data_IF_402499474865
#
_entry.id   IF_402499474865
#
_cell.length_a   1.000
_cell.length_b   1.000
_cell.length_c   1.000
_cell.angle_alpha   90.00
_cell.angle_beta   90.00
_cell.angle_gamma   90.00
#
_symmetry.space_group_name_H-M   'P 1'
#
loop_
_entity.id
_entity.type
_entity.pdbx_description
1 polymer ?
#
# COMPACT_ATOMS: atom_id res chain seq x y z
N UNK A 1 17.01 3.15 -5.73
CA UNK A 1 15.07 2.54 -5.89
C UNK A 1 14.13 3.64 -7.15
N UNK A 2 13.82 2.96 -8.26
CA UNK A 2 13.19 3.59 -8.78
C UNK A 2 11.84 3.92 -8.13
N UNK A 3 11.49 5.61 -9.01
CA UNK A 3 10.59 6.21 -8.09
C UNK A 3 9.61 6.35 -8.93
N UNK A 4 7.91 6.38 -8.28
CA UNK A 4 6.65 7.11 -9.39
C UNK A 4 6.30 8.44 -8.84
N UNK A 5 5.88 9.48 -9.82
CA UNK A 5 5.25 10.75 -8.93
C UNK A 5 4.17 10.66 -9.24
N UNK A 6 3.00 10.97 -7.79
CA UNK A 6 1.87 11.12 -7.60
C UNK A 6 1.58 12.39 -8.02
N UNK A 7 0.06 12.64 -8.68
CA UNK A 7 -0.83 13.76 -8.84
C UNK A 7 -0.35 14.95 -8.18
N UNK A 8 0.44 15.12 -7.08
CA UNK A 8 0.53 16.43 -6.32
C UNK A 8 1.69 16.42 -6.48
N UNK A 9 2.54 16.10 -7.36
CA UNK A 9 4.13 15.84 -7.16
C UNK A 9 4.86 14.83 -6.44
N UNK A 10 4.82 14.88 -5.11
CA UNK A 10 5.22 13.81 -4.33
C UNK A 10 5.78 12.88 -5.26
N UNK A 11 7.09 12.05 -5.42
CA UNK A 11 7.45 11.09 -5.43
C UNK A 11 7.31 9.92 -4.30
N UNK A 12 7.38 8.80 -4.95
CA UNK A 12 6.80 7.34 -3.58
C UNK A 12 7.97 6.72 -4.57
N UNK A 13 8.70 5.76 -4.10
CA UNK A 13 9.62 4.23 -4.24
C UNK A 13 8.59 3.08 -4.75
N UNK A 14 8.75 2.84 -5.89
CA UNK A 14 7.86 1.95 -6.44
C UNK A 14 7.82 0.42 -6.04
N UNK A 15 8.81 0.03 -4.91
CA UNK A 15 8.69 -0.77 -3.79
C UNK A 15 8.82 -0.35 -2.50
N UNK A 16 7.51 -0.44 -1.79
CA UNK A 16 7.75 -0.05 -0.46
C UNK A 16 7.56 -1.74 0.99
N UNK A 17 7.84 -1.20 1.97
CA UNK A 17 7.92 -2.49 2.60
C UNK A 17 6.49 -2.31 3.50
N UNK A 18 5.77 -3.16 3.59
CA UNK A 18 4.61 -3.37 4.28
C UNK A 18 4.41 -4.39 5.44
N UNK A 19 3.80 -3.69 6.59
CA UNK A 19 4.05 -4.24 8.03
C UNK A 19 2.75 -5.02 8.58
N UNK A 20 2.12 -5.33 7.43
CA UNK A 20 0.32 -5.92 7.61
C UNK A 20 0.95 -7.28 8.35
N UNK A 21 0.12 -7.88 9.54
CA UNK A 21 0.22 -8.89 10.19
C UNK A 21 2.09 -9.29 10.44
N UNK A 22 2.63 -7.72 11.01
CA UNK A 22 3.77 -8.42 11.54
C UNK A 22 3.23 -7.97 12.96
N UNK A 23 3.70 -8.73 14.40
CA UNK A 23 3.40 -8.45 15.47
C UNK A 23 4.18 -7.02 16.02
N UNK A 24 3.13 -6.36 16.65
CA UNK A 24 3.70 -5.43 17.59
C UNK A 24 4.95 -5.93 18.77
N UNK A 25 5.21 -4.90 19.53
CA UNK A 25 6.11 -5.33 20.50
C UNK A 25 7.24 -5.54 20.26
N UNK A 26 8.44 -5.38 19.10
CA UNK A 26 9.69 -5.53 18.54
C UNK A 26 9.30 -6.25 16.94
N UNK A 27 8.75 -7.42 16.91
CA UNK A 27 9.11 -8.20 15.70
C UNK A 27 8.50 -6.68 14.69
N UNK A 28 7.96 -6.06 14.50
CA UNK A 28 7.82 -5.21 13.58
C UNK A 28 8.42 -4.15 13.38
N UNK A 29 9.33 -3.95 14.87
CA UNK A 29 10.82 -2.81 14.62
C UNK A 29 11.34 -3.58 13.93
N UNK A 30 12.26 -4.50 14.49
CA UNK A 30 13.11 -5.26 13.51
C UNK A 30 13.05 -5.44 12.52
N UNK A 31 11.81 -6.04 11.69
CA UNK A 31 11.22 -5.85 10.54
C UNK A 31 11.46 -4.78 9.87
N UNK A 32 11.26 -3.60 10.16
CA UNK A 32 11.25 -2.37 9.95
C UNK A 32 12.87 -1.67 9.53
N UNK A 33 13.41 -1.98 10.83
CA UNK A 33 14.55 -1.35 10.62
C UNK A 33 16.03 -2.45 10.03
N UNK A 34 15.35 -3.89 9.75
CA UNK A 34 16.09 -4.50 8.66
C UNK A 34 16.09 -4.17 7.31
N UNK A 35 14.17 -3.61 7.22
CA UNK A 35 14.19 -3.20 5.56
C UNK A 35 14.82 -1.85 5.24
N UNK A 36 14.69 -0.46 6.41
CA UNK A 36 15.53 0.33 6.16
C UNK A 36 17.18 0.02 6.11
N UNK A 37 17.43 -0.76 6.44
CA UNK A 37 19.19 -1.14 6.50
C UNK A 37 19.07 -2.00 4.72
N UNK A 38 18.05 -2.82 4.20
CA UNK A 38 18.73 -3.39 3.04
C UNK A 38 18.07 -2.54 2.00
N UNK A 39 17.74 -1.11 1.98
CA UNK A 39 17.87 -0.27 1.32
C UNK A 39 16.08 0.25 1.21
N UNK A 40 15.48 -0.02 1.35
CA UNK A 40 13.67 0.11 1.22
C UNK A 40 13.48 1.32 2.12
N UNK A 41 12.83 2.89 1.68
CA UNK A 41 12.84 4.02 1.80
C UNK A 41 11.03 4.70 2.10
N UNK A 42 10.64 3.59 1.55
CA UNK A 42 8.95 3.62 1.73
C UNK A 42 8.05 2.45 2.81
N UNK A 43 7.82 2.94 3.88
CA UNK A 43 7.35 1.76 4.41
C UNK A 43 5.78 1.97 4.59
N UNK A 44 4.95 1.22 5.09
CA UNK A 44 3.67 1.29 4.76
C UNK A 44 2.92 0.39 6.46
N UNK A 45 2.28 1.33 7.26
CA UNK A 45 1.78 0.28 7.96
C UNK A 45 0.41 1.11 8.02
N UNK A 46 -0.29 1.06 9.24
CA UNK A 46 -1.88 1.55 9.54
C UNK A 46 -2.16 1.59 10.57
N UNK A 47 -3.30 2.80 11.26
CA UNK A 47 -4.03 2.17 12.92
C UNK A 47 -4.47 0.86 12.89
N UNK A 48 -4.92 0.39 12.12
CA UNK A 48 -5.57 -0.91 12.47
C UNK A 48 -4.48 -1.93 12.20
N UNK A 49 -3.73 -1.56 12.05
CA UNK A 49 -2.52 -2.87 12.45
C UNK A 49 -2.07 -2.64 13.86
N UNK A 50 -2.07 -1.43 14.83
CA UNK A 50 -1.62 -1.31 16.30
C UNK A 50 -0.21 -1.45 16.06
N UNK A 51 0.28 -0.78 14.66
CA UNK A 51 2.01 -1.24 15.15
C UNK A 51 2.81 -0.20 14.43
N UNK A 52 1.99 1.01 14.57
CA UNK A 52 2.67 2.06 14.28
C UNK A 52 3.51 3.29 15.10
N UNK A 53 3.64 3.03 16.59
CA UNK A 53 4.62 2.90 17.57
C UNK A 53 6.11 2.28 17.32
N UNK A 54 6.04 0.96 16.68
CA UNK A 54 7.36 0.19 16.93
C UNK A 54 8.16 0.90 14.82
N UNK A 55 6.90 1.15 14.05
CA UNK A 55 7.59 1.84 12.96
C UNK A 55 8.00 2.54 13.36
N UNK A 56 7.63 3.88 14.11
CA UNK A 56 8.04 5.06 14.46
C UNK A 56 9.49 5.06 15.06
N UNK A 57 9.49 3.90 15.84
CA UNK A 57 10.85 3.73 16.86
C UNK A 57 11.80 3.48 15.86
N UNK A 58 11.16 2.49 14.72
CA UNK A 58 12.67 1.26 13.94
C UNK A 58 13.26 3.06 13.28
N UNK A 59 11.98 3.76 12.78
CA UNK A 59 12.66 4.82 11.62
C UNK A 59 13.76 6.19 12.67
N UNK A 60 13.56 6.29 13.50
CA UNK A 60 13.98 6.99 14.49
C UNK A 60 15.01 6.26 14.80
N UNK A 61 15.21 5.19 15.15
CA UNK A 61 16.37 4.27 15.63
C UNK A 61 17.70 4.07 14.14
N UNK A 62 16.82 4.35 13.27
CA UNK A 62 17.56 3.66 11.86
C UNK A 62 18.84 4.66 11.81
N UNK A 63 18.84 6.39 12.06
CA UNK A 63 19.64 7.26 11.95
C UNK A 63 19.65 7.74 10.18
N UNK A 64 18.43 7.27 9.65
CA UNK A 64 18.01 7.96 8.57
C UNK A 64 17.61 8.83 8.26
N UNK A 65 17.81 10.29 7.73
CA UNK A 65 17.21 11.38 7.67
C UNK A 65 15.55 11.41 7.02
N UNK A 66 15.01 11.65 8.29
CA UNK A 66 13.30 11.88 8.20
C UNK A 66 12.67 11.95 6.73
N UNK A 67 13.49 13.10 6.15
CA UNK A 67 12.85 13.61 4.77
C UNK A 67 13.48 12.36 3.31
N UNK A 68 14.27 11.56 3.83
CA UNK A 68 14.42 10.24 2.97
C UNK A 68 13.65 9.39 2.94
N UNK A 69 12.80 8.88 4.17
CA UNK A 69 11.72 8.06 4.29
C UNK A 69 10.65 8.21 4.14
N UNK A 70 9.85 7.69 3.13
CA UNK A 70 8.19 8.07 2.79
C UNK A 70 7.58 7.24 3.45
N UNK A 71 6.62 7.64 4.98
CA UNK A 71 5.55 6.94 5.63
C UNK A 71 4.30 6.77 4.89
N UNK A 72 3.83 5.57 4.70
CA UNK A 72 2.35 5.60 4.77
C UNK A 72 1.54 4.76 5.92
N UNK A 73 0.70 5.83 6.34
CA UNK A 73 -0.43 5.51 7.29
C UNK A 73 -1.87 5.20 6.88
N UNK A 74 -2.77 4.68 7.84
CA UNK A 74 -3.85 4.66 7.24
C UNK A 74 -5.15 4.76 8.34
N UNK A 75 -6.18 5.27 8.41
CA UNK A 75 -7.24 5.68 8.95
C UNK A 75 -8.31 5.01 9.21
N UNK A 76 -8.23 4.12 10.52
CA UNK A 76 -9.52 2.73 10.95
C UNK A 76 -10.48 3.47 10.89
N UNK A 77 -11.44 2.62 10.36
CA UNK A 77 -13.06 2.61 10.22
C UNK A 77 -13.66 3.83 11.70
N UNK A 78 -12.97 2.73 12.95
CA UNK A 78 -13.53 3.04 14.32
C UNK A 78 -13.81 4.83 14.07
N UNK A 79 -12.44 5.57 13.61
CA UNK A 79 -12.03 6.82 13.69
C UNK A 79 -12.39 7.39 12.56
N UNK A 80 -13.79 6.98 12.10
CA UNK A 80 -14.85 7.63 10.50
C UNK A 80 -15.45 8.81 11.28
N UNK A 81 -15.83 9.93 10.31
CA UNK A 81 -16.31 11.12 10.57
C UNK A 81 -15.43 11.87 11.09
N UNK A 82 -15.49 13.27 10.26
CA UNK A 82 -14.88 14.07 10.52
C UNK A 82 -14.19 14.64 11.94
N UNK A 83 -14.78 15.06 12.73
CA UNK A 83 -14.18 14.74 14.09
C UNK A 83 -13.32 14.16 15.09
N UNK A 84 -13.71 12.84 14.23
CA UNK A 84 -12.82 11.47 15.18
C UNK A 84 -11.36 10.90 14.14
N UNK A 85 -11.81 11.72 12.99
CA UNK A 85 -10.62 11.58 11.85
C UNK A 85 -9.53 12.27 12.17
N UNK A 86 -9.76 13.22 12.80
CA UNK A 86 -8.95 15.04 13.29
C UNK A 86 -8.45 14.27 14.38
N UNK A 87 -9.09 13.46 15.16
CA UNK A 87 -7.80 12.71 16.68
C UNK A 87 -7.01 11.32 16.38
N UNK A 88 -7.52 10.46 15.37
CA UNK A 88 -6.99 9.71 14.38
C UNK A 88 -5.80 9.91 13.90
N UNK A 89 -5.94 11.40 13.06
CA UNK A 89 -4.50 11.56 12.58
C UNK A 89 -3.51 11.89 13.48
N UNK A 90 -4.04 12.94 14.39
CA UNK A 90 -2.88 12.99 15.50
C UNK A 90 -2.66 11.84 16.24
N UNK A 91 -3.25 10.93 16.78
CA UNK A 91 -3.04 9.82 17.22
C UNK A 91 -1.76 8.71 16.37
N UNK A 92 -2.39 8.75 15.52
CA UNK A 92 -0.88 8.16 14.21
C UNK A 92 -0.26 8.71 13.78
N UNK A 93 0.10 10.44 13.80
CA UNK A 93 1.61 10.86 13.95
C UNK A 93 1.96 10.64 15.30
N UNK A 94 1.58 11.10 16.24
CA UNK A 94 1.94 10.83 17.93
C UNK A 94 2.97 9.15 18.12
N UNK A 95 2.01 8.46 17.55
CA UNK A 95 2.47 7.28 17.62
C UNK A 95 3.78 6.72 16.52
N UNK A 96 3.92 7.39 15.15
CA UNK A 96 4.91 7.33 14.48
C UNK A 96 5.88 8.53 14.88
N UNK A 97 5.83 9.23 16.01
CA UNK A 97 6.86 10.16 16.34
C UNK A 97 7.22 11.02 15.55
N UNK A 98 6.15 11.44 14.33
CA UNK A 98 6.90 12.53 13.59
C UNK A 98 5.75 13.56 13.23
N UNK A 99 5.92 14.68 12.86
CA UNK A 99 5.92 16.19 12.48
C UNK A 99 4.81 16.17 11.30
N UNK A 100 5.40 15.37 10.35
CA UNK A 100 4.59 14.97 9.14
C UNK A 100 4.11 13.45 8.31
N UNK A 101 3.17 12.79 7.92
CA UNK A 101 3.42 11.82 6.89
C UNK A 101 3.29 12.12 5.37
N UNK A 102 3.62 11.24 4.84
CA UNK A 102 4.25 11.34 3.73
C UNK A 102 2.70 10.67 3.10
N UNK A 103 2.04 9.84 3.25
CA UNK A 103 0.81 9.40 2.13
C UNK A 103 0.01 9.07 3.79
N UNK A 104 -1.39 9.24 3.63
CA UNK A 104 -2.15 9.17 4.43
C UNK A 104 -3.62 8.39 3.76
N UNK A 105 -4.39 7.03 4.23
CA UNK A 105 -5.45 6.69 3.31
C UNK A 105 -6.86 6.65 4.67
N UNK A 106 -7.29 6.42 3.37
CA UNK A 106 -8.57 5.65 4.24
C UNK A 106 -8.37 4.33 4.03
N UNK A 107 -8.82 3.75 4.72
CA UNK A 107 -7.98 2.27 4.86
C UNK A 107 -9.01 1.44 4.42
N UNK A 108 -10.40 1.55 4.89
CA UNK A 108 -11.99 0.70 3.85
C UNK A 108 -12.86 1.51 3.68
N UNK A 109 -13.37 1.43 2.67
CA UNK A 109 -14.46 2.48 1.99
C UNK A 109 -16.57 2.26 3.07
N UNK A 110 -16.26 1.93 4.33
CA UNK A 110 -17.25 2.06 4.78
C UNK A 110 -17.53 3.41 6.18
N UNK A 111 -18.85 3.71 6.68
CA UNK A 111 -19.24 4.40 7.65
C UNK A 111 -19.37 5.84 7.23
N UNK A 112 -18.92 6.75 7.93
CA UNK A 112 -18.76 8.18 7.43
C UNK A 112 -17.10 8.42 6.45
N UNK A 113 -17.39 7.90 5.37
CA UNK A 113 -16.64 8.26 4.77
C UNK A 113 -15.58 9.45 3.89
N UNK A 114 -16.92 10.23 3.62
CA UNK A 114 -16.71 11.68 3.13
C UNK A 114 -15.99 12.85 4.30
N UNK A 115 -17.00 12.42 5.72
CA UNK A 115 -16.57 13.42 6.94
C UNK A 115 -15.01 13.05 7.14
N UNK A 116 -14.53 11.59 7.34
CA UNK A 116 -13.12 11.31 7.15
C UNK A 116 -12.23 11.71 6.08
N UNK A 117 -12.61 12.03 4.52
CA UNK A 117 -12.19 12.70 3.67
C UNK A 117 -11.39 13.83 3.89
N UNK A 118 -13.18 14.93 4.19
CA UNK A 118 -12.88 15.98 4.60
C UNK A 118 -12.10 16.34 5.66
N UNK A 119 -11.34 15.53 6.77
CA UNK A 119 -10.46 15.87 7.78
C UNK A 119 -9.26 15.20 7.36
N UNK A 120 -8.80 14.81 5.98
CA UNK A 120 -7.37 14.25 5.70
C UNK A 120 -7.29 15.14 4.62
N UNK A 121 -7.80 16.09 4.07
CA UNK A 121 -8.22 17.50 3.16
C UNK A 121 -7.71 18.47 4.00
N UNK A 122 -7.93 18.80 5.07
CA UNK A 122 -7.62 19.84 6.27
C UNK A 122 -6.31 19.62 6.56
N UNK A 123 -6.17 17.95 7.04
CA UNK A 123 -4.78 18.05 7.79
C UNK A 123 -3.29 18.13 6.33
N UNK A 124 -3.91 17.89 5.20
CA UNK A 124 -3.00 18.04 3.33
C UNK A 124 -2.66 19.77 3.55
N UNK A 125 -4.00 20.38 3.34
CA UNK A 125 -3.72 21.83 3.61
C UNK A 125 -2.85 22.44 4.30
N UNK A 126 -2.97 21.81 6.00
CA UNK A 126 -2.19 22.27 6.75
C UNK A 126 -0.63 21.42 7.35
N UNK A 127 -0.47 20.89 5.91
CA UNK A 127 1.21 19.93 5.73
C UNK A 127 1.54 19.06 6.56
N UNK A 128 0.54 18.65 7.32
CA UNK A 128 0.76 17.55 8.03
C UNK A 128 0.39 16.45 7.79
N UNK A 129 -0.28 15.99 6.47
CA UNK A 129 -0.47 14.87 5.65
C UNK A 129 0.28 15.66 4.60
N UNK A 130 1.24 14.92 3.89
CA UNK A 130 1.78 15.57 2.35
C UNK A 130 1.35 14.65 1.43
N UNK A 131 0.39 13.74 1.44
CA UNK A 131 -0.63 13.33 0.15
C UNK A 131 -1.74 12.29 0.83
N UNK A 132 -2.79 12.51 0.12
CA UNK A 132 -4.21 11.53 0.82
C UNK A 132 -4.55 10.70 -0.31
N UNK A 133 -5.08 9.91 0.42
CA UNK A 133 -5.35 8.62 -0.80
C UNK A 133 -6.97 7.54 -0.02
N UNK A 134 -6.80 6.51 -0.85
CA UNK A 134 -7.96 5.81 -0.79
C UNK A 134 -7.29 4.76 -0.51
N UNK A 135 -7.74 3.55 -0.03
CA UNK A 135 -7.93 2.35 0.15
C UNK A 135 -9.05 1.40 -0.20
N UNK A 136 -9.28 0.62 -1.43
CA UNK A 136 -9.90 -0.84 -1.52
C UNK A 136 -11.38 -0.28 -2.28
N UNK A 137 -11.22 0.82 -2.87
CA UNK A 137 -12.12 1.49 -3.76
C UNK A 137 -12.29 0.80 -5.05
N UNK A 138 -13.32 0.34 -5.66
CA UNK A 138 -13.76 0.05 -6.84
C UNK A 138 -14.17 0.72 -7.46
N UNK A 139 -14.55 0.44 -9.03
CA UNK A 139 -15.39 1.52 -9.70
C UNK A 139 -16.80 2.27 -9.29
N UNK A 140 -17.39 1.11 -9.18
CA UNK A 140 -18.71 1.75 -8.47
C UNK A 140 -18.24 2.48 -6.98
N UNK A 141 -17.99 2.50 -6.13
CA UNK A 141 -17.54 3.25 -4.99
C UNK A 141 -16.71 4.15 -5.46
N UNK A 142 -15.96 4.10 -6.28
CA UNK A 142 -15.55 5.43 -6.90
C UNK A 142 -16.35 6.47 -7.60
N UNK A 143 -17.38 6.07 -7.93
CA UNK A 143 -18.49 6.64 -8.71
C UNK A 143 -19.32 7.46 -7.53
N UNK A 144 -19.67 6.57 -6.35
CA UNK A 144 -20.05 7.09 -5.20
C UNK A 144 -19.95 8.02 -4.40
N UNK A 145 -18.36 8.17 -4.43
CA UNK A 145 -17.29 8.77 -3.50
C UNK A 145 -16.67 10.21 -4.16
N UNK A 146 -16.40 10.19 -5.41
CA UNK A 146 -15.36 10.97 -5.98
C UNK A 146 -16.18 12.68 -5.64
N UNK A 147 -17.69 12.61 -5.92
CA UNK A 147 -18.00 14.21 -6.32
C UNK A 147 -18.13 14.73 -5.06
N UNK A 148 -17.95 13.98 -3.67
CA UNK A 148 -17.72 14.88 -1.93
C UNK A 148 -16.06 15.13 -2.29
N UNK A 149 -15.54 14.97 -3.17
CA UNK A 149 -13.84 15.24 -2.52
C UNK A 149 -13.40 16.11 -3.32
N UNK A 150 -12.85 17.16 -2.95
CA UNK A 150 -12.48 18.49 -3.19
C UNK A 150 -10.81 18.28 -3.51
N UNK A 151 -10.09 17.52 -3.28
CA UNK A 151 -9.19 17.34 -3.42
C UNK A 151 -8.79 15.87 -3.56
N UNK A 152 -8.15 15.27 -5.01
CA UNK A 152 -8.33 14.13 -5.62
C UNK A 152 -7.21 13.34 -4.72
N UNK A 153 -7.30 12.29 -4.10
CA UNK A 153 -6.24 11.24 -3.73
C UNK A 153 -5.57 10.84 -4.78
N UNK A 154 -4.39 10.41 -4.18
CA UNK A 154 -3.00 10.81 -4.73
C UNK A 154 -2.73 9.04 -5.31
N UNK A 155 -3.53 8.03 -4.45
CA UNK A 155 -3.32 6.79 -4.64
C UNK A 155 -4.32 5.82 -4.34
N UNK A 156 -4.64 4.81 -4.94
CA UNK A 156 -5.89 4.20 -4.15
C UNK A 156 -4.76 2.23 -4.07
N UNK A 157 -4.78 2.01 -2.89
CA UNK A 157 -3.90 0.77 -2.42
C UNK A 157 -5.40 -0.25 -2.43
N UNK A 158 -4.93 -1.35 -3.80
CA UNK A 158 -6.27 -2.52 -3.54
C UNK A 158 -5.15 -3.92 -3.55
N UNK A 159 -5.74 -4.61 -3.47
CA UNK A 159 -5.20 -5.83 -3.71
C UNK A 159 -4.57 -6.25 -5.45
N UNK A 160 -3.92 -6.42 -5.40
CA UNK A 160 -3.07 -6.53 -6.69
C UNK A 160 -2.17 -7.56 -7.39
N UNK A 161 -2.36 -8.37 -8.00
CA UNK A 161 -1.13 -9.41 -8.25
C UNK A 161 -1.52 -10.38 -9.58
N UNK A 162 -0.62 -11.37 -9.97
CA UNK A 162 -0.69 -11.64 -11.49
C UNK A 162 -2.68 -12.15 -12.07
N UNK A 163 -2.78 -12.88 -10.41
CA UNK A 163 -4.36 -13.45 -10.75
C UNK A 163 -5.20 -12.24 -10.46
N UNK A 164 -5.14 -11.30 -9.84
CA UNK A 164 -6.23 -10.29 -9.35
C UNK A 164 -5.90 -8.92 -10.32
N UNK A 165 -5.80 -8.60 -11.47
CA UNK A 165 -5.33 -7.19 -11.93
C UNK A 165 -5.77 -6.21 -12.21
N UNK A 166 -7.58 -6.02 -11.54
CA UNK A 166 -7.77 -4.95 -11.78
C UNK A 166 -8.26 -3.55 -12.88
N UNK A 167 -8.62 -4.40 -13.92
CA UNK A 167 -8.09 -3.89 -15.11
C UNK A 167 -8.97 -2.74 -15.29
N UNK A 168 -10.36 -2.93 -15.49
CA UNK A 168 -11.39 -1.46 -15.21
C UNK A 168 -10.99 -0.87 -13.93
N UNK A 169 -10.83 -1.00 -13.06
CA UNK A 169 -9.91 -0.31 -11.94
C UNK A 169 -8.64 0.96 -12.34
N UNK A 170 -7.73 0.17 -13.31
CA UNK A 170 -6.46 1.05 -13.27
C UNK A 170 -7.00 1.80 -14.13
N UNK A 171 -7.86 1.56 -15.95
CA UNK A 171 -8.47 2.48 -16.36
C UNK A 171 -8.99 3.31 -15.57
N UNK A 172 -9.95 3.20 -14.81
CA UNK A 172 -10.52 4.54 -14.18
C UNK A 172 -9.45 5.35 -13.37
N UNK A 173 -9.12 4.82 -12.71
CA UNK A 173 -7.57 5.64 -11.31
C UNK A 173 -6.65 6.29 -12.43
N UNK A 174 -6.14 5.84 -13.59
CA UNK A 174 -5.17 6.68 -14.55
C UNK A 174 -6.17 7.52 -15.12
N UNK A 175 -7.48 7.79 -15.63
CA UNK A 175 -7.72 8.61 -16.21
C UNK A 175 -7.88 9.79 -14.97
N UNK A 176 -7.79 9.73 -13.99
CA UNK A 176 -8.03 10.39 -12.57
C UNK A 176 -6.60 11.21 -12.35
N UNK A 177 -5.87 10.07 -12.80
CA UNK A 177 -4.42 10.52 -12.20
C UNK A 177 -3.81 10.03 -11.05
N UNK A 178 -4.95 8.94 -10.28
CA UNK A 178 -4.67 8.34 -9.43
C UNK A 178 -4.04 7.13 -9.32
N UNK A 179 -2.58 6.66 -8.91
CA UNK A 179 -1.89 6.09 -9.01
C UNK A 179 -2.43 4.74 -8.04
N UNK A 180 -2.31 3.30 -8.69
CA UNK A 180 -2.69 2.43 -8.19
C UNK A 180 -1.38 1.72 -7.06
N UNK A 181 -1.84 1.06 -5.85
CA UNK A 181 -0.43 0.31 -4.89
C UNK A 181 -0.93 -0.58 -4.62
N UNK A 182 -0.02 -1.32 -5.12
CA UNK A 182 -0.83 -3.34 -4.87
C UNK A 182 -0.08 -3.77 -3.54
N UNK A 183 -1.03 -4.12 -1.99
CA UNK A 183 -1.46 -4.50 -1.48
C UNK A 183 -1.48 -6.46 -1.55
N UNK A 184 -0.77 -7.59 -0.97
CA UNK A 184 -1.09 -8.60 -1.24
C UNK A 184 -0.28 -9.09 -2.62
N UNK A 185 0.83 -8.06 -3.22
CA UNK A 185 1.16 -8.47 -4.32
C UNK A 185 2.22 -10.21 -4.38
N UNK A 186 2.47 -10.15 -3.72
CA UNK A 186 3.03 -11.89 -3.32
C UNK A 186 2.01 -13.33 -3.29
N UNK A 187 0.77 -12.64 -2.83
CA UNK A 187 -0.58 -13.61 -2.61
C UNK A 187 -0.27 -13.93 -0.90
N UNK A 188 0.29 -13.49 0.11
CA UNK A 188 1.02 -13.70 0.72
C UNK A 188 1.62 -15.53 1.05
N UNK A 189 2.31 -15.75 0.16
CA UNK A 189 2.74 -16.97 -0.26
C UNK A 189 1.99 -18.19 -1.13
N UNK A 190 1.47 -17.69 -1.54
CA UNK A 190 0.20 -18.45 -2.20
C UNK A 190 1.18 -19.28 -3.34
N UNK A 191 0.94 -20.73 -3.07
CA UNK A 191 1.94 -21.46 -4.29
C UNK A 191 1.26 -21.59 -5.36
N UNK A 192 0.03 -21.49 -5.34
CA UNK A 192 -0.74 -21.72 -7.41
C UNK A 192 0.09 -20.14 -8.02
N UNK A 193 0.41 -19.43 -7.00
CA UNK A 193 0.91 -17.52 -7.49
C UNK A 193 2.25 -18.18 -8.05
N UNK A 194 3.12 -18.55 -6.78
CA UNK A 194 4.35 -18.52 -6.77
C UNK A 194 5.52 -19.71 -7.35
N UNK A 195 4.32 -21.01 -7.52
CA UNK A 195 4.53 -21.96 -8.25
C UNK A 195 4.10 -22.60 -10.09
N UNK A 196 3.09 -21.33 -9.97
CA UNK A 196 3.25 -21.36 -11.28
C UNK A 196 3.49 -20.92 -13.11
N UNK A 197 3.42 -22.42 -13.83
CA UNK A 197 4.54 -22.49 -15.22
C UNK A 197 5.31 -21.08 -15.72
N UNK A 198 4.22 -19.95 -15.88
CA UNK A 198 4.50 -18.95 -16.75
C UNK A 198 5.48 -18.46 -15.56
N UNK A 199 5.60 -18.16 -14.57
CA UNK A 199 6.39 -17.36 -13.37
C UNK A 199 7.12 -17.99 -13.05
N UNK A 200 7.25 -19.49 -13.32
CA UNK A 200 8.55 -20.28 -13.14
C UNK A 200 9.63 -20.46 -14.02
N UNK A 201 8.79 -19.85 -15.29
CA UNK A 201 9.91 -20.29 -16.48
C UNK A 201 10.47 -19.06 -16.42
N UNK A 202 9.91 -17.81 -16.68
CA UNK A 202 10.40 -16.39 -16.31
C UNK A 202 11.03 -16.84 -15.49
N UNK A 203 11.16 -16.90 -14.35
CA UNK A 203 12.23 -17.13 -13.71
C UNK A 203 13.27 -17.51 -13.61
N UNK A 204 13.50 -18.91 -14.10
CA UNK A 204 14.41 -19.62 -14.91
C UNK A 204 15.65 -19.04 -15.74
N UNK A 205 14.66 -17.60 -16.93
CA UNK A 205 14.97 -17.63 -17.49
C UNK A 205 15.76 -16.38 -17.36
N UNK A 206 15.48 -15.37 -16.37
CA UNK A 206 16.53 -14.32 -16.13
C UNK A 206 17.01 -14.80 -14.62
N UNK A 207 17.32 -15.70 -13.86
CA UNK A 207 17.87 -15.89 -12.80
C UNK A 207 17.80 -15.36 -11.86
N UNK A 208 16.07 -15.33 -11.62
CA UNK A 208 15.94 -14.58 -10.29
C UNK A 208 14.80 -15.34 -9.98
N UNK A 209 13.93 -15.13 -8.90
CA UNK A 209 12.91 -16.11 -7.78
C UNK A 209 11.60 -15.21 -8.48
N UNK A 210 10.34 -16.37 -8.52
CA UNK A 210 9.07 -16.13 -8.62
C UNK A 210 8.79 -14.66 -8.16
N UNK A 211 8.83 -14.39 -7.21
CA UNK A 211 8.33 -13.01 -5.99
C UNK A 211 9.20 -11.74 -6.80
N UNK A 212 10.41 -11.97 -7.51
CA UNK A 212 11.04 -10.92 -8.25
C UNK A 212 10.61 -11.07 -9.16
N UNK A 213 10.18 -11.67 -10.43
CA UNK A 213 9.33 -11.88 -11.33
C UNK A 213 7.77 -10.58 -11.49
N UNK A 214 7.06 -11.27 -10.12
CA UNK A 214 5.84 -10.60 -9.75
C UNK A 214 6.26 -9.09 -9.49
N UNK A 215 7.34 -9.11 -8.99
CA UNK A 215 7.12 -7.51 -8.57
C UNK A 215 7.99 -6.58 -9.76
N UNK A 216 8.52 -7.13 -10.09
CA UNK A 216 8.97 -6.93 -11.71
C UNK A 216 8.09 -6.45 -12.61
N UNK A 217 7.16 -7.31 -13.17
CA UNK A 217 5.84 -7.34 -13.68
C UNK A 217 5.06 -5.86 -13.03
N UNK A 218 4.49 -6.21 -11.35
CA UNK A 218 4.08 -5.27 -11.26
C UNK A 218 4.21 -3.87 -11.09
N UNK A 219 5.62 -3.39 -11.63
CA UNK A 219 6.10 -2.40 -11.68
C UNK A 219 6.31 -1.76 -13.09
N UNK A 220 6.48 -2.63 -13.80
CA UNK A 220 6.53 -2.77 -15.76
C UNK A 220 4.71 -2.32 -15.80
N UNK A 221 3.83 -2.60 -14.63
CA UNK A 221 2.37 -2.07 -14.89
C UNK A 221 2.22 -0.72 -14.60
N UNK A 222 3.36 -0.15 -13.72
CA UNK A 222 2.93 1.22 -13.45
C UNK A 222 2.14 1.37 -12.05
N UNK A 223 2.16 -0.23 -11.32
CA UNK A 223 1.53 -0.06 -10.18
C UNK A 223 2.65 -0.25 -8.76
N UNK A 224 2.46 0.68 -7.51
CA UNK A 224 3.78 0.45 -6.56
C UNK A 224 3.00 -0.86 -6.06
N UNK A 225 4.16 -1.66 -5.23
CA UNK A 225 3.88 -2.94 -4.40
C UNK A 225 4.34 -2.69 -3.32
N UNK A 226 4.02 -3.58 -2.44
CA UNK A 226 4.28 -3.28 -1.11
C UNK A 226 4.31 -4.84 -0.10
N UNK A 227 5.72 -5.39 -0.75
CA UNK A 227 6.25 -6.90 -0.12
C UNK A 227 6.12 -6.53 1.40
N UNK A 228 5.60 -7.82 1.84
CA UNK A 228 6.07 -8.14 3.34
C UNK A 228 6.86 -9.49 3.32
N UNK A 229 8.00 -9.38 4.44
CA UNK A 229 8.53 -10.35 4.86
C UNK A 229 9.15 -10.11 6.15
N UNK A 230 9.28 -11.10 7.15
CA UNK A 230 10.70 -10.91 7.95
C UNK A 230 11.87 -11.33 8.10
N UNK A 231 12.19 -11.81 7.10
CA UNK A 231 13.28 -12.44 5.96
C UNK A 231 13.68 -11.42 5.12
N UNK A 232 15.46 -11.05 5.75
CA UNK A 232 15.91 -10.63 5.06
C UNK A 232 16.64 -10.66 3.56
N UNK A 233 16.72 -12.00 3.58
CA UNK A 233 17.15 -12.07 1.84
C UNK A 233 16.57 -12.08 1.11
N UNK A 234 14.64 -12.09 1.94
CA UNK A 234 13.58 -11.78 0.53
C UNK A 234 13.27 -10.45 0.87
N UNK A 235 13.84 -9.60 1.45
CA UNK A 235 13.56 -7.86 1.68
C UNK A 235 14.66 -7.88 0.77
N UNK A 236 15.88 -8.45 0.98
CA UNK A 236 16.97 -7.73 -0.58
C UNK A 236 16.14 -8.22 -1.52
N UNK A 237 15.89 -9.43 -1.89
CA UNK A 237 15.32 -9.92 -3.08
C UNK A 237 14.44 -8.98 -4.06
N UNK A 238 13.10 -8.75 -3.14
CA UNK A 238 12.15 -7.74 -3.15
C UNK A 238 12.49 -6.28 -4.10
N UNK A 239 13.03 -5.88 -3.55
CA UNK A 239 13.82 -4.72 -3.83
C UNK A 239 15.27 -4.66 -5.66
N UNK A 240 15.30 -5.91 -5.33
CA UNK A 240 16.07 -6.26 -6.55
C UNK A 240 15.54 -6.81 -8.00
N UNK A 241 15.25 -6.21 -8.25
CA UNK A 241 14.17 -5.50 -9.52
C UNK A 241 14.70 -5.15 -10.93
N UNK A 242 15.35 -4.34 -10.41
CA UNK A 242 15.58 -3.31 -11.64
C UNK A 242 16.84 -3.83 -12.88
N UNK A 243 17.18 -4.85 -12.47
CA UNK A 243 18.49 -4.83 -13.30
C UNK A 243 17.93 -5.48 -14.63
N UNK A 244 16.92 -6.41 -14.49
CA UNK A 244 15.94 -6.77 -16.04
C UNK A 244 14.95 -6.04 -16.48
N UNK A 245 14.36 -6.73 -17.20
CA UNK A 245 12.96 -6.22 -18.43
C UNK A 245 12.04 -6.97 -18.85
N UNK A 246 11.03 -7.65 -18.36
CA UNK A 246 10.09 -8.05 -18.72
C UNK A 246 9.79 -7.80 -20.41
N UNK A 247 9.45 -8.50 -21.70
CA UNK A 247 9.63 -8.11 -22.70
C UNK A 247 7.82 -8.13 -23.03
N UNK A 248 7.33 -7.34 -23.93
CA UNK A 248 6.11 -6.68 -24.57
C UNK A 248 5.19 -8.59 -24.83
N UNK A 249 5.79 -9.55 -24.94
CA UNK A 249 5.26 -10.99 -25.60
C UNK A 249 5.28 -11.20 -23.57
N UNK A 250 5.92 -11.40 -22.72
CA UNK A 250 5.67 -11.75 -21.58
C UNK A 250 5.25 -10.59 -20.31
N UNK A 251 4.94 -9.40 -20.80
CA UNK A 251 3.44 -8.70 -20.10
C UNK A 251 2.77 -9.45 -20.33
N UNK A 252 2.03 -9.82 -21.74
CA UNK A 252 1.41 -10.32 -22.33
C UNK A 252 0.95 -11.76 -21.44
N UNK A 253 2.08 -12.79 -20.90
CA UNK A 253 1.86 -13.55 -20.83
C UNK A 253 1.43 -13.49 -19.18
N UNK A 254 2.21 -13.00 -18.24
CA UNK A 254 1.84 -12.42 -16.85
C UNK A 254 0.42 -11.38 -17.36
N UNK A 255 -0.12 -10.98 -17.82
CA UNK A 255 -1.72 -10.36 -17.76
C UNK A 255 -2.78 -11.48 -18.42
N UNK A 256 -2.52 -12.47 -18.93
CA UNK A 256 -3.10 -13.75 -19.28
C UNK A 256 -3.23 -14.47 -17.92
N UNK A 257 -2.97 -14.69 -16.74
CA UNK A 257 -2.94 -14.88 -15.69
C UNK A 257 -3.83 -14.38 -14.78
N UNK A 258 -4.90 -13.10 -15.04
CA UNK A 258 -6.10 -12.89 -14.28
C UNK A 258 -7.29 -13.61 -14.43
N UNK A 259 -7.48 -13.99 -12.71
CA UNK A 259 -8.67 -14.91 -12.75
C UNK A 259 -9.82 -13.69 -12.29
N UNK A 260 -9.70 -12.36 -11.86
CA UNK A 260 -10.53 -11.14 -11.48
C UNK A 260 -10.76 -11.76 -10.55
N UNK A 261 -10.57 -13.03 -9.19
CA UNK A 261 -11.29 -13.07 -8.16
C UNK A 261 -10.30 -12.63 -6.96
N UNK A 262 -10.63 -11.60 -6.40
CA UNK A 262 -9.64 -10.69 -5.28
C UNK A 262 -10.62 -11.76 -4.54
N UNK A 263 -9.42 -11.98 -3.20
CA UNK A 263 -9.47 -12.20 -1.98
C UNK A 263 -10.42 -11.45 -0.96
N UNK A 264 -10.79 -10.58 -1.22
CA UNK A 264 -11.51 -8.95 -0.44
C UNK A 264 -12.70 -8.70 -1.46
N UNK A 265 -13.99 -8.86 -0.92
CA UNK A 265 -14.81 -7.63 -1.82
C UNK A 265 -15.33 -6.58 -1.19
N UNK A 266 -14.71 -5.45 -1.50
CA UNK A 266 -15.32 -4.70 -0.29
C UNK A 266 -17.04 -4.12 -0.61
N UNK A 267 -17.76 -4.42 -1.80
CA UNK A 267 -18.87 -4.17 -1.40
C UNK A 267 -19.83 -5.37 -0.94
N UNK A 268 -18.78 -6.33 -0.46
CA UNK A 268 -19.74 -7.37 0.18
C UNK A 268 -19.98 -6.72 1.42
N UNK A 269 -21.59 -6.80 2.30
CA UNK A 269 -21.72 -6.12 3.09
C UNK A 269 -21.67 -6.95 4.65
N UNK A 270 -21.02 -8.33 4.26
CA UNK A 270 -20.57 -9.48 5.34
C UNK A 270 -19.15 -8.61 5.66
N UNK A 271 -18.37 -8.33 4.86
CA UNK A 271 -17.43 -7.01 4.81
C UNK A 271 -17.10 -6.36 5.84
N UNK A 272 -18.42 -5.35 5.29
CA UNK A 272 -18.55 -3.89 5.92
C UNK A 272 -18.89 -4.41 7.62
N UNK A 273 -19.96 -5.24 8.07
CA UNK A 273 -20.39 -5.68 9.05
C UNK A 273 -19.31 -6.24 9.92
N UNK A 274 -18.56 -7.47 9.10
CA UNK A 274 -17.35 -7.87 9.78
C UNK A 274 -16.13 -6.76 10.37
N UNK A 275 -15.78 -5.48 9.31
CA UNK A 275 -14.82 -4.60 9.60
C UNK A 275 -15.43 -3.39 10.36
N UNK A 276 -16.54 -2.74 10.49
CA UNK A 276 -16.92 -2.12 11.62
C UNK A 276 -16.96 -2.26 12.88
N UNK A 277 -16.85 -3.94 12.87
CA UNK A 277 -17.32 -4.64 14.22
C UNK A 277 -15.62 -4.31 15.09
N UNK A 278 -14.60 -3.81 14.33
CA UNK A 278 -13.39 -4.59 14.76
C UNK A 278 -12.81 -2.53 15.46
N UNK A 279 -12.95 -2.77 16.70
CA UNK A 279 -12.21 -1.89 17.14
C UNK A 279 -10.96 -2.15 17.72
N UNK A 280 -10.15 -0.83 17.67
CA UNK A 280 -8.56 -0.71 17.70
C UNK A 280 -8.03 -0.20 19.24
N UNK A 281 -8.97 0.30 19.22
CA UNK A 281 -8.79 1.18 21.35
C UNK A 281 -10.23 1.02 21.45
N UNK A 282 -10.43 1.63 23.28
CA UNK A 282 -11.21 1.87 23.51
C UNK A 282 -12.53 3.37 23.24
#
# INVERSE_FOLDING_TARGET
MKTFELNNKQTIQAVGFGVFMIPNDGPTYDATLAALKAGYRHIDTAAGYCNESDVGKAIKDSGIDRSEIFITSKLWLQDYGYENAKKGIETSMKLLGVDYIDLYLLHQPYGDYLGAWKALEEAYQAGKIKSIGISNITVNLWNKFKDGMTVMPAVNQVEFNPFVQQKELRKVMAENNIRLEAWYPLGHGNKDLLENETIVSLAKKYHKNAGQIILRWIYQEGVISLPKSTNEERMKGNIDIFDFELTDEEMKAMQALDTNKPSHNPEDPANETRLMGLKIHD
#
